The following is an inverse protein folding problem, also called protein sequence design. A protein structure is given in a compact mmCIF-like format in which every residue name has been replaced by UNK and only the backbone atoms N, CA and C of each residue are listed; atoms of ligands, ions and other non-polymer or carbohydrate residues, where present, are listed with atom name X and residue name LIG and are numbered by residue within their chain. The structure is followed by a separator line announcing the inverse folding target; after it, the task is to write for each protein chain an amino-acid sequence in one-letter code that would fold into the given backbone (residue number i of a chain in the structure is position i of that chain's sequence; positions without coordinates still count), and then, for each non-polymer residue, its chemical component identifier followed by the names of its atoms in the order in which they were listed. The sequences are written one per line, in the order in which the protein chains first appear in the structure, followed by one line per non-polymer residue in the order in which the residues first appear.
data_IF_222977790010
#
_entry.id   IF_222977790010
#
_cell.length_a   1.000
_cell.length_b   1.000
_cell.length_c   1.000
_cell.angle_alpha   90.00
_cell.angle_beta   90.00
_cell.angle_gamma   90.00
#
_symmetry.space_group_name_H-M   'P 1'
#
loop_
_entity.id
_entity.type
_entity.pdbx_description
1 polymer ?
#
# COMPACT_ATOMS: atom_id res chain seq x y z
N UNK A 1 3.21 42.48 25.52
CA UNK A 1 1.77 41.47 25.33
C UNK A 1 2.34 40.38 24.42
N UNK A 2 3.39 39.29 24.69
CA UNK A 2 4.05 39.05 24.22
C UNK A 2 3.04 36.81 24.30
N UNK A 3 2.18 37.20 22.95
CA UNK A 3 1.36 36.08 22.61
C UNK A 3 2.29 35.12 22.62
N UNK A 4 2.75 33.81 22.90
CA UNK A 4 3.35 32.50 22.90
C UNK A 4 2.53 31.92 21.45
N UNK A 5 3.34 31.50 20.12
CA UNK A 5 3.20 30.59 18.93
C UNK A 5 3.38 29.58 19.28
N UNK A 6 2.46 28.44 19.60
CA UNK A 6 2.72 27.38 20.26
C UNK A 6 3.58 26.64 18.74
N UNK A 7 4.77 26.05 18.68
CA UNK A 7 5.00 25.50 17.93
C UNK A 7 4.30 23.94 17.42
N UNK A 8 4.29 24.05 16.07
CA UNK A 8 3.70 22.77 15.60
C UNK A 8 4.61 21.88 15.92
N UNK A 9 4.23 20.59 16.71
CA UNK A 9 5.35 19.47 17.52
C UNK A 9 5.38 18.75 15.88
N UNK A 10 6.28 18.22 15.72
CA UNK A 10 6.62 17.18 14.45
C UNK A 10 6.12 16.31 14.61
N UNK A 11 5.29 16.34 13.59
CA UNK A 11 4.46 15.04 12.97
C UNK A 11 5.35 13.65 13.59
N UNK A 12 4.70 12.82 14.60
CA UNK A 12 5.43 11.31 14.63
C UNK A 12 5.26 10.94 13.37
N UNK A 13 6.20 9.84 13.28
CA UNK A 13 5.84 9.19 11.54
C UNK A 13 4.49 8.14 12.97
N UNK A 14 3.65 8.36 12.20
CA UNK A 14 2.01 7.16 12.23
C UNK A 14 2.70 6.63 12.04
N UNK A 15 2.50 5.11 13.20
CA UNK A 15 3.23 3.76 13.25
C UNK A 15 2.03 3.31 12.04
N UNK A 16 2.82 2.76 11.02
CA UNK A 16 2.41 2.45 9.64
C UNK A 16 1.01 1.63 10.03
N UNK A 17 -0.14 2.06 10.38
CA UNK A 17 -1.34 1.63 10.48
C UNK A 17 -1.25 0.86 8.91
N UNK A 18 -1.32 -0.34 9.05
CA UNK A 18 -1.61 -1.42 7.80
C UNK A 18 -3.49 -1.35 7.31
N UNK A 19 -2.84 -0.22 6.95
CA UNK A 19 -4.65 0.24 5.73
C UNK A 19 -4.95 -1.16 4.98
N UNK A 20 -5.83 -1.45 5.82
CA UNK A 20 -5.81 -3.04 4.95
C UNK A 20 -6.94 -2.77 3.98
N UNK A 21 -6.89 -3.04 2.65
CA UNK A 21 -7.76 -3.10 1.40
C UNK A 21 -8.72 -4.37 1.24
N UNK A 22 -9.51 -4.14 0.36
CA UNK A 22 -9.85 -4.92 -0.43
C UNK A 22 -9.15 -5.56 -1.93
N UNK A 23 -9.07 -6.40 -2.50
CA UNK A 23 -8.79 -7.05 -3.56
C UNK A 23 -9.68 -5.66 -5.11
N UNK A 24 -10.25 -5.09 -4.34
CA UNK A 24 -11.05 -4.33 -5.30
C UNK A 24 -9.91 -2.68 -5.06
N UNK A 25 -9.81 -2.18 -4.00
CA UNK A 25 -8.59 -1.52 -3.91
C UNK A 25 -7.41 -1.82 -4.32
N UNK A 26 -7.02 -2.67 -4.72
CA UNK A 26 -5.64 -2.80 -4.67
C UNK A 26 -5.78 -3.01 -6.79
N UNK A 27 -6.76 -3.40 -7.18
CA UNK A 27 -7.06 -3.35 -8.43
C UNK A 27 -7.43 -1.77 -9.05
N UNK A 28 -8.30 -1.19 -8.30
CA UNK A 28 -7.94 0.26 -8.60
C UNK A 28 -6.83 1.13 -8.70
N UNK A 29 -6.18 0.98 -7.42
CA UNK A 29 -4.70 1.72 -7.71
C UNK A 29 -3.74 0.78 -8.37
N UNK A 30 -3.62 -0.34 -9.20
CA UNK A 30 -2.52 -0.88 -10.20
C UNK A 30 -3.38 -0.37 -11.71
N UNK A 31 -4.76 -0.05 -11.53
CA UNK A 31 -5.51 0.23 -12.48
C UNK A 31 -5.50 -1.03 -13.75
N UNK A 32 -5.38 -2.25 -12.55
CA UNK A 32 -5.33 -4.24 -13.62
C UNK A 32 -6.54 -4.74 -13.07
N UNK A 33 -6.47 -5.46 -14.12
CA UNK A 33 -7.79 -6.34 -13.92
C UNK A 33 -7.08 -7.74 -13.29
N UNK A 34 -8.09 -8.30 -12.51
CA UNK A 34 -7.73 -9.82 -11.58
C UNK A 34 -7.10 -10.71 -12.07
N UNK A 35 -6.89 -11.00 -13.27
CA UNK A 35 -6.17 -11.76 -14.35
C UNK A 35 -4.51 -11.09 -14.40
N UNK A 36 -4.61 -10.23 -14.57
CA UNK A 36 -2.97 -9.29 -14.52
C UNK A 36 -2.89 -9.39 -13.04
N UNK A 37 -3.47 -8.91 -12.15
CA UNK A 37 -3.44 -9.17 -10.64
C UNK A 37 -2.67 -10.52 -10.33
N UNK A 38 -3.28 -11.49 -10.70
CA UNK A 38 -2.94 -13.00 -10.05
C UNK A 38 -1.78 -13.34 -11.11
N UNK A 39 -1.55 -12.65 -12.21
CA UNK A 39 -0.59 -12.75 -12.72
C UNK A 39 0.68 -12.27 -11.97
N UNK A 40 0.78 -11.16 -11.58
CA UNK A 40 1.53 -10.18 -11.21
C UNK A 40 2.26 -10.75 -9.79
N UNK A 41 1.06 -11.55 -9.22
CA UNK A 41 1.41 -12.22 -7.86
C UNK A 41 2.24 -13.60 -8.05
N UNK A 42 2.21 -14.27 -9.22
CA UNK A 42 2.85 -15.69 -9.51
C UNK A 42 4.63 -15.05 -10.41
N UNK A 43 4.78 -14.31 -11.49
CA UNK A 43 5.18 -13.63 -11.80
C UNK A 43 6.54 -12.81 -11.11
N UNK A 44 6.48 -12.11 -10.32
CA UNK A 44 6.99 -10.83 -9.42
C UNK A 44 6.94 -11.35 -7.70
N UNK A 45 7.74 -11.65 -7.53
CA UNK A 45 8.05 -12.42 -6.15
C UNK A 45 7.97 -10.92 -5.53
N UNK A 46 8.48 -9.73 -5.89
CA UNK A 46 8.06 -8.50 -4.79
C UNK A 46 6.74 -8.00 -4.74
N UNK A 47 5.85 -8.88 -5.69
CA UNK A 47 4.54 -8.28 -5.20
C UNK A 47 4.03 -9.02 -3.98
N UNK A 48 3.09 -7.43 -3.25
CA UNK A 48 2.69 -7.93 -1.86
C UNK A 48 1.63 -9.47 -2.15
N UNK A 49 1.81 -10.32 -1.11
CA UNK A 49 0.97 -11.32 -0.83
C UNK A 49 -0.21 -11.17 0.08
N UNK A 50 -1.69 -11.22 -0.55
CA UNK A 50 -2.63 -11.16 0.36
C UNK A 50 -2.68 -12.27 2.00
N UNK A 51 -3.07 -11.12 2.90
CA UNK A 51 -3.45 -11.82 3.90
C UNK A 51 -4.46 -12.28 4.05
N UNK A 52 -4.58 -13.91 4.25
CA UNK A 52 -5.70 -15.06 4.87
C UNK A 52 -6.42 -14.29 5.78
N UNK A 53 -7.10 -13.73 6.66
CA UNK A 53 -8.11 -14.04 7.58
C UNK A 53 -9.44 -15.68 7.92
N UNK A 54 -9.45 -15.56 6.82
CA UNK A 54 -10.30 -16.73 6.38
C UNK A 54 -10.62 -17.53 5.68
N UNK A 55 -12.10 -18.24 5.04
CA UNK A 55 -11.43 -19.02 4.00
C UNK A 55 -11.96 -17.73 2.99
N UNK A 56 -13.08 -17.13 3.52
CA UNK A 56 -13.49 -16.26 2.59
C UNK A 56 -12.83 -14.40 2.56
N UNK A 57 -12.57 -14.28 3.73
CA UNK A 57 -11.84 -13.25 3.68
C UNK A 57 -10.24 -12.90 3.89
N UNK A 58 -9.91 -12.30 2.24
CA UNK A 58 -8.76 -11.61 1.68
C UNK A 58 -8.39 -10.54 2.55
N UNK A 59 -7.28 -9.88 2.74
CA UNK A 59 -7.48 -8.49 2.88
C UNK A 59 -5.77 -8.26 2.63
N UNK A 60 -5.69 -6.99 1.79
CA UNK A 60 -4.81 -6.55 1.39
C UNK A 60 -4.24 -5.51 2.19
N UNK A 61 -2.67 -5.57 2.43
CA UNK A 61 -2.16 -4.03 2.88
C UNK A 61 -1.74 -3.38 1.72
N UNK A 62 -2.34 -2.16 1.81
CA UNK A 62 -2.35 -1.01 0.41
C UNK A 62 -0.80 -0.17 1.01
N UNK A 63 -0.32 -0.47 1.93
CA UNK A 63 0.73 0.39 2.31
C UNK A 63 2.13 -0.63 1.73
N UNK A 64 1.71 -1.75 1.54
CA UNK A 64 2.75 -2.65 0.71
C UNK A 64 2.22 -2.39 -0.68
N UNK A 65 1.19 -2.30 -1.36
CA UNK A 65 0.91 -2.22 -2.45
C UNK A 65 1.41 -0.66 -3.17
N UNK A 66 1.47 0.33 -2.21
CA UNK A 66 2.32 1.74 -2.77
C UNK A 66 3.71 1.47 -2.62
N UNK A 67 4.07 1.07 -1.65
CA UNK A 67 5.81 0.72 -1.93
C UNK A 67 5.86 0.15 -3.38
N UNK A 68 5.27 -0.54 -3.47
CA UNK A 68 5.28 -1.69 -4.78
C UNK A 68 5.52 -1.18 -5.97
N UNK A 69 4.51 0.10 -6.50
CA UNK A 69 4.40 1.10 -7.05
C UNK A 69 5.10 1.66 -7.18
N UNK A 70 5.84 2.57 -5.91
CA UNK A 70 7.16 3.44 -5.99
C UNK A 70 8.11 3.00 -6.54
N UNK A 71 8.52 1.84 -6.00
CA UNK A 71 9.65 0.70 -6.29
C UNK A 71 9.83 0.36 -8.14
N UNK A 72 8.76 -0.03 -8.23
CA UNK A 72 8.00 -0.09 -9.77
C UNK A 72 8.81 0.96 -10.71
N UNK A 73 7.83 2.25 -10.36
CA UNK A 73 8.17 3.69 -10.49
C UNK A 73 9.67 3.80 -10.76
N UNK A 74 10.37 3.89 -9.45
CA UNK A 74 11.58 4.32 -9.54
C UNK A 74 12.38 3.22 -10.50
N UNK A 75 12.07 1.81 -10.52
CA UNK A 75 12.96 0.95 -11.38
C UNK A 75 12.57 1.40 -12.83
N UNK A 76 11.25 2.13 -13.72
CA UNK A 76 11.51 2.69 -14.30
C UNK A 76 12.31 4.12 -14.84
N UNK A 77 12.19 4.73 -14.10
CA UNK A 77 12.69 6.43 -14.29
C UNK A 77 14.27 5.75 -14.03
N UNK A 78 15.26 4.66 -14.14
CA UNK A 78 16.86 4.65 -14.25
C UNK A 78 16.63 3.90 -15.43
#
# INVERSE_FOLDING_TARGET
MNQSIPLPLPNKPQPIQAVWGSTNDVMTRICCKRTKLNSLMREDPTFPKPIRLSQNHIRWNLAEIDGWIAAKEATRGQ
#
